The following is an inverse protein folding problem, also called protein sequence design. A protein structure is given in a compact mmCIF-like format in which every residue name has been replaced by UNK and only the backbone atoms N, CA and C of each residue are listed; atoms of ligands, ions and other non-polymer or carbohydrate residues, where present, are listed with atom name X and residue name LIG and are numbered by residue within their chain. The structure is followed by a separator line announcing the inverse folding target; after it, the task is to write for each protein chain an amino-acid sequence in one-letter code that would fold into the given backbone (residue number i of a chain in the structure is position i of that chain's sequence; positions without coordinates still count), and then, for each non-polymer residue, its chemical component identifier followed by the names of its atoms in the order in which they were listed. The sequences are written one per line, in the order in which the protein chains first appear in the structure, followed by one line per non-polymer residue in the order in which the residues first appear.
data_IF_387883660938
#
_entry.id   IF_387883660938
#
_cell.length_a   1.000
_cell.length_b   1.000
_cell.length_c   1.000
_cell.angle_alpha   90.00
_cell.angle_beta   90.00
_cell.angle_gamma   90.00
#
_symmetry.space_group_name_H-M   'P 1'
#
loop_
_entity.id
_entity.type
_entity.pdbx_description
1 polymer ?
#
# COMPACT_ATOMS: atom_id res chain seq x y z
N UNK A 1 -18.24 24.80 19.05
CA UNK A 1 -18.50 23.46 19.62
C UNK A 1 -18.40 22.67 18.26
N UNK A 2 -18.02 22.93 17.15
CA UNK A 2 -18.36 22.50 15.71
C UNK A 2 -16.93 21.48 15.27
N UNK A 3 -16.22 21.31 16.08
CA UNK A 3 -15.09 20.54 15.60
C UNK A 3 -14.86 19.07 15.70
N UNK A 4 -15.61 18.37 16.66
CA UNK A 4 -16.20 17.07 17.11
C UNK A 4 -16.90 16.39 16.04
N UNK A 5 -18.28 16.94 15.65
CA UNK A 5 -18.90 16.33 14.26
C UNK A 5 -17.97 16.00 13.34
N UNK A 6 -16.92 17.17 12.65
CA UNK A 6 -16.45 17.18 11.62
C UNK A 6 -15.56 15.95 11.56
N UNK A 7 -14.91 15.51 12.67
CA UNK A 7 -13.97 14.29 13.33
C UNK A 7 -14.48 13.28 12.97
N UNK A 8 -15.82 12.95 13.63
CA UNK A 8 -16.43 11.84 13.50
C UNK A 8 -17.03 11.51 11.98
N UNK A 9 -17.40 12.34 10.98
CA UNK A 9 -17.67 12.38 10.13
C UNK A 9 -16.27 12.09 8.77
N UNK A 10 -14.96 12.41 9.68
CA UNK A 10 -13.85 12.11 8.69
C UNK A 10 -13.60 10.41 9.46
N UNK A 11 -13.71 9.84 10.54
CA UNK A 11 -13.17 8.40 11.10
C UNK A 11 -14.27 7.59 10.11
N UNK A 12 -15.60 8.07 9.91
CA UNK A 12 -16.71 7.69 9.11
C UNK A 12 -15.94 7.06 7.83
N UNK A 13 -15.78 8.02 6.98
CA UNK A 13 -15.27 7.94 5.07
C UNK A 13 -14.03 7.01 5.87
N UNK A 14 -13.02 7.11 6.49
CA UNK A 14 -12.01 6.39 6.69
C UNK A 14 -12.35 4.97 6.81
N UNK A 15 -13.27 4.43 7.56
CA UNK A 15 -13.65 2.86 7.89
C UNK A 15 -14.44 2.62 6.59
N UNK A 16 -14.84 3.14 6.31
CA UNK A 16 -15.89 2.65 4.59
C UNK A 16 -14.84 2.57 3.75
N UNK A 17 -13.99 3.77 3.64
CA UNK A 17 -12.90 3.07 2.27
C UNK A 17 -11.99 2.10 2.54
N UNK A 18 -11.48 1.87 4.01
CA UNK A 18 -11.27 0.46 3.80
C UNK A 18 -12.04 -1.00 4.14
N UNK A 19 -13.54 -0.99 4.15
CA UNK A 19 -14.09 -1.87 4.58
C UNK A 19 -14.50 -2.31 2.70
N UNK A 20 -15.05 -0.78 2.18
CA UNK A 20 -14.64 -1.15 0.65
C UNK A 20 -13.28 -1.61 -0.58
N UNK A 21 -12.03 -1.61 0.56
CA UNK A 21 -11.01 -2.03 -0.41
C UNK A 21 -10.95 -3.43 0.29
N UNK A 22 -11.21 -4.03 1.85
CA UNK A 22 -11.00 -5.61 1.79
C UNK A 22 -12.52 -6.01 1.20
N UNK A 23 -13.64 -5.65 1.07
CA UNK A 23 -14.06 -6.39 0.14
C UNK A 23 -14.11 -6.63 -1.24
N UNK A 24 -13.25 -5.84 -1.77
CA UNK A 24 -13.17 -5.70 -3.19
C UNK A 24 -11.69 -7.12 -2.72
N UNK A 25 -11.26 -7.19 -1.66
CA UNK A 25 -9.83 -7.94 -2.19
C UNK A 25 -11.07 -9.62 -1.44
N UNK A 26 -11.91 -9.73 -0.86
CA UNK A 26 -12.72 -10.51 -0.41
C UNK A 26 -12.97 -11.45 -1.57
N UNK A 27 -14.03 -10.08 -2.32
CA UNK A 27 -14.43 -10.79 -3.74
C UNK A 27 -13.61 -11.55 -4.85
N UNK A 28 -12.44 -11.06 -4.94
CA UNK A 28 -11.32 -11.35 -5.83
C UNK A 28 -11.18 -12.81 -5.22
N UNK A 29 -10.85 -12.78 -4.17
CA UNK A 29 -10.72 -14.30 -3.56
C UNK A 29 -11.83 -15.28 -3.65
N UNK A 30 -12.95 -14.89 -3.35
CA UNK A 30 -14.32 -16.09 -3.85
C UNK A 30 -14.31 -16.12 -5.55
N UNK A 31 -14.37 -15.08 -6.15
CA UNK A 31 -14.42 -15.42 -7.56
C UNK A 31 -13.50 -14.54 -8.48
N UNK A 32 -12.08 -15.27 -8.62
CA UNK A 32 -10.92 -14.79 -9.70
C UNK A 32 -11.25 -15.30 -10.81
N UNK A 33 -12.36 -15.39 -11.07
CA UNK A 33 -12.84 -15.05 -12.37
C UNK A 33 -13.75 -14.05 -13.13
N UNK A 34 -14.18 -13.82 -11.84
CA UNK A 34 -15.47 -12.51 -12.05
C UNK A 34 -14.95 -11.79 -11.61
N UNK A 35 -14.22 -10.57 -12.37
CA UNK A 35 -14.41 -9.05 -11.62
C UNK A 35 -15.07 -7.75 -11.49
N UNK A 36 -16.02 -8.26 -11.88
CA UNK A 36 -17.26 -7.23 -11.84
C UNK A 36 -17.14 -6.55 -10.76
N UNK A 37 -17.59 -7.69 -9.49
CA UNK A 37 -17.63 -7.01 -8.39
C UNK A 37 -16.75 -6.44 -7.73
N UNK A 38 -15.38 -6.94 -8.14
CA UNK A 38 -14.19 -6.27 -7.35
C UNK A 38 -14.09 -4.56 -7.82
N UNK A 39 -14.29 -4.46 -8.94
CA UNK A 39 -14.20 -3.40 -9.82
C UNK A 39 -14.75 -2.26 -9.50
N UNK A 40 -16.23 -2.47 -9.34
CA UNK A 40 -17.49 -2.16 -8.71
C UNK A 40 -16.98 -1.35 -6.77
N UNK A 41 -16.45 -2.23 -6.31
CA UNK A 41 -15.75 -2.06 -4.74
C UNK A 41 -14.89 -1.05 -4.99
N UNK A 42 -13.98 -1.05 -5.78
CA UNK A 42 -12.78 -0.09 -6.13
C UNK A 42 -13.16 1.43 -6.67
N UNK A 43 -14.36 1.42 -7.69
CA UNK A 43 -14.44 2.49 -8.23
C UNK A 43 -15.66 3.19 -6.83
N UNK A 44 -16.37 2.48 -6.40
CA UNK A 44 -16.67 3.42 -5.25
C UNK A 44 -16.04 3.65 -4.12
N UNK A 45 -14.85 3.23 -3.75
CA UNK A 45 -13.88 3.41 -2.95
C UNK A 45 -13.06 4.67 -3.94
N UNK A 46 -12.84 4.93 -4.71
CA UNK A 46 -12.30 6.03 -5.47
C UNK A 46 -12.91 7.10 -5.65
N UNK A 47 -14.65 6.77 -5.62
CA UNK A 47 -15.65 7.90 -5.74
C UNK A 47 -16.27 8.67 -4.39
N UNK A 48 -15.78 7.79 -3.43
CA UNK A 48 -16.10 7.80 -1.84
C UNK A 48 -14.66 8.88 -1.35
N UNK A 49 -13.31 8.75 -1.96
CA UNK A 49 -12.10 8.99 -1.90
C UNK A 49 -11.91 10.38 -2.09
N UNK A 50 -12.73 10.52 -3.83
CA UNK A 50 -12.79 11.67 -4.48
C UNK A 50 -13.87 13.02 -4.02
N UNK A 51 -15.25 12.91 -3.76
CA UNK A 51 -15.83 13.49 -3.14
C UNK A 51 -15.65 14.07 -1.74
N UNK A 52 -14.81 12.88 -0.29
CA UNK A 52 -14.26 13.65 0.73
C UNK A 52 -13.09 14.53 0.57
N UNK A 53 -12.40 14.18 -0.73
CA UNK A 53 -11.10 14.89 -0.99
C UNK A 53 -9.72 14.29 0.32
N UNK A 54 -10.22 12.67 -0.13
CA UNK A 54 -9.22 11.83 0.87
C UNK A 54 -7.86 11.81 0.34
N UNK A 55 -6.58 11.57 1.24
CA UNK A 55 -5.76 11.42 0.69
C UNK A 55 -5.06 9.82 1.04
N UNK A 56 -5.57 8.82 -0.20
CA UNK A 56 -5.06 7.74 0.08
C UNK A 56 -3.63 7.24 -0.07
N UNK A 57 -3.20 6.11 1.36
CA UNK A 57 -2.09 5.91 1.28
C UNK A 57 -1.36 5.65 0.03
N UNK A 58 0.35 5.83 -0.24
CA UNK A 58 0.84 5.31 -1.51
C UNK A 58 0.68 3.63 -1.69
N UNK A 59 0.20 2.72 -0.41
CA UNK A 59 0.62 1.75 -0.86
C UNK A 59 -0.77 1.03 -1.06
N UNK A 60 -1.79 1.72 -0.83
CA UNK A 60 -3.45 1.45 -1.22
C UNK A 60 -3.22 2.26 -3.18
N UNK A 61 -2.64 3.34 -3.15
CA UNK A 61 -2.63 3.68 -4.31
C UNK A 61 -1.93 2.91 -5.74
N UNK A 62 -0.67 2.01 -4.67
CA UNK A 62 0.27 1.63 -5.85
C UNK A 62 -0.63 0.04 -6.27
N UNK A 63 -1.15 -0.08 -5.46
CA UNK A 63 -2.60 -1.47 -5.74
C UNK A 63 -3.61 -1.56 -6.30
N UNK A 64 -3.99 -0.21 -6.89
CA UNK A 64 -4.78 0.45 -7.47
C UNK A 64 -4.34 0.31 -9.25
N UNK A 65 -5.23 -0.09 -10.17
CA UNK A 65 -5.04 0.50 -11.68
C UNK A 65 -5.77 1.83 -11.97
N UNK A 66 -4.69 2.96 -12.46
CA UNK A 66 -5.38 4.27 -12.16
C UNK A 66 -6.78 4.24 -13.50
N UNK A 67 -6.67 3.86 -14.36
CA UNK A 67 -7.31 3.85 -15.85
C UNK A 67 -8.27 2.78 -15.81
N UNK A 68 -8.40 1.56 -14.89
CA UNK A 68 -9.72 0.70 -14.94
C UNK A 68 -10.34 0.52 -13.48
N UNK A 69 -9.44 0.91 -12.81
CA UNK A 69 -10.07 0.82 -11.30
C UNK A 69 -9.48 -0.39 -10.60
N UNK A 70 -9.55 -1.45 -11.10
CA UNK A 70 -9.05 -2.73 -11.10
C UNK A 70 -7.93 -2.83 -9.61
N UNK A 71 -8.30 -3.75 -9.06
CA UNK A 71 -7.06 -3.97 -8.04
C UNK A 71 -6.35 -4.97 -8.93
N UNK A 72 -4.93 -4.33 -8.41
CA UNK A 72 -4.02 -4.67 -9.23
C UNK A 72 -3.03 -5.90 -7.96
N UNK A 73 -3.60 -7.22 -8.09
CA UNK A 73 -3.01 -8.65 -7.34
C UNK A 73 -1.80 -9.24 -8.03
N UNK A 74 -0.76 -9.37 -7.92
CA UNK A 74 0.31 -9.85 -8.82
C UNK A 74 0.14 -11.54 -9.09
N UNK A 75 -0.02 -11.74 -10.57
CA UNK A 75 -0.67 -13.20 -10.82
C UNK A 75 -1.71 -13.42 -11.19
N UNK A 76 -3.20 -12.52 -10.59
CA UNK A 76 -4.22 -12.56 -11.15
C UNK A 76 -4.40 -11.49 -12.30
N UNK A 77 -4.79 -10.37 -11.36
CA UNK A 77 -4.96 -8.82 -12.18
C UNK A 77 -4.19 -8.50 -13.31
N UNK A 78 -3.17 -8.78 -12.40
CA UNK A 78 -2.05 -7.75 -12.64
C UNK A 78 -0.21 -8.88 -12.69
N UNK A 79 0.55 -8.01 -13.98
CA UNK A 79 1.83 -8.87 -14.19
C UNK A 79 2.82 -7.90 -13.53
N UNK A 80 4.05 -8.71 -12.24
CA UNK A 80 5.04 -7.96 -12.27
C UNK A 80 6.22 -8.21 -12.68
N UNK A 81 7.12 -7.14 -12.71
CA UNK A 81 8.45 -7.52 -13.91
C UNK A 81 9.20 -6.55 -13.34
N UNK A 82 10.27 -7.00 -12.63
CA UNK A 82 11.49 -6.40 -12.22
C UNK A 82 12.53 -5.79 -13.84
N UNK A 83 12.91 -4.56 -14.09
CA UNK A 83 13.38 -4.15 -14.81
C UNK A 83 14.80 -3.72 -14.56
N UNK A 84 16.04 -4.36 -15.49
CA UNK A 84 16.94 -2.93 -15.03
C UNK A 84 17.90 -2.13 -16.47
N UNK A 85 17.33 -2.12 -17.64
CA UNK A 85 18.08 -1.72 -18.60
C UNK A 85 18.75 -0.61 -18.53
N UNK A 86 18.05 0.82 -17.90
CA UNK A 86 18.74 2.38 -17.71
C UNK A 86 18.96 2.10 -16.48
N UNK A 87 17.69 2.32 -15.37
CA UNK A 87 17.64 2.02 -14.00
C UNK A 87 16.92 0.49 -13.49
N UNK A 88 17.21 0.66 -12.43
CA UNK A 88 16.37 -0.70 -11.59
C UNK A 88 14.89 -0.27 -11.40
N UNK A 89 13.81 -1.08 -11.67
CA UNK A 89 12.79 -0.36 -12.12
C UNK A 89 11.55 -1.73 -11.79
N UNK A 90 10.53 -1.24 -11.00
CA UNK A 90 9.63 -2.49 -11.18
C UNK A 90 8.33 -1.99 -12.27
N UNK A 91 7.79 -2.61 -12.76
CA UNK A 91 7.04 -2.86 -13.89
C UNK A 91 6.09 -3.35 -13.45
N UNK A 92 4.55 -2.94 -13.15
CA UNK A 92 3.29 -3.59 -13.02
C UNK A 92 2.60 -2.84 -14.26
N UNK A 93 2.33 -4.02 -14.84
CA UNK A 93 1.14 -3.94 -15.69
C UNK A 93 -0.02 -4.77 -15.51
N UNK A 94 -0.95 -4.29 -15.87
CA UNK A 94 -2.50 -4.24 -15.44
C UNK A 94 -3.03 -5.44 -16.94
N UNK A 95 -3.42 -6.59 -16.47
CA UNK A 95 -3.97 -7.30 -17.18
C UNK A 95 -5.28 -7.26 -18.18
N UNK A 96 -6.39 -6.22 -17.49
CA UNK A 96 -7.81 -6.27 -17.70
C UNK A 96 -7.28 -4.78 -18.67
N UNK A 97 -7.10 -3.56 -18.77
CA UNK A 97 -6.42 -2.84 -19.56
C UNK A 97 -5.80 -2.42 -20.35
N UNK A 98 -4.17 -2.91 -19.76
CA UNK A 98 -2.79 -2.99 -20.20
C UNK A 98 -2.08 -1.77 -19.57
N UNK A 99 -2.72 -0.68 -18.89
CA UNK A 99 -1.87 0.32 -18.29
C UNK A 99 -0.71 -0.16 -17.07
N UNK A 100 0.36 0.91 -17.53
CA UNK A 100 1.53 0.47 -16.82
C UNK A 100 1.68 1.15 -15.87
N UNK A 101 2.30 0.42 -14.78
CA UNK A 101 3.34 1.70 -13.66
C UNK A 101 4.48 0.90 -13.54
N UNK A 102 5.05 2.11 -13.23
CA UNK A 102 6.53 1.98 -13.09
C UNK A 102 7.00 2.53 -11.98
N UNK A 103 7.67 1.63 -10.90
CA UNK A 103 8.30 2.33 -9.55
C UNK A 103 9.46 1.73 -9.76
N UNK A 104 10.65 2.93 -9.35
CA UNK A 104 11.89 3.08 -9.34
C UNK A 104 12.58 2.47 -8.50
N UNK A 105 13.05 1.30 -7.93
CA UNK A 105 14.09 0.48 -7.21
C UNK A 105 15.44 1.24 -6.97
N UNK A 106 15.01 2.69 -5.86
CA UNK A 106 16.46 3.19 -6.15
C UNK A 106 16.06 2.72 -3.95
N UNK A 107 17.17 2.06 -3.65
CA UNK A 107 17.34 2.15 -1.89
C UNK A 107 17.42 2.94 -0.89
N UNK A 108 18.33 4.44 -1.42
CA UNK A 108 17.92 5.71 -0.93
C UNK A 108 16.42 5.96 -0.89
N UNK A 109 16.24 6.01 -1.89
CA UNK A 109 14.40 6.86 -2.19
C UNK A 109 13.78 6.01 -0.88
N UNK A 110 12.77 6.98 0.17
CA UNK A 110 11.39 6.44 1.17
C UNK A 110 10.49 7.43 0.77
N UNK A 111 9.34 6.79 0.80
CA UNK A 111 7.87 7.75 0.74
C UNK A 111 7.88 8.70 2.19
N UNK A 112 7.30 9.40 2.07
CA UNK A 112 6.84 10.41 3.22
C UNK A 112 6.16 9.32 4.07
N UNK A 113 5.19 8.76 4.03
CA UNK A 113 4.64 7.87 5.05
C UNK A 113 5.78 7.11 5.97
N UNK A 114 6.79 6.47 5.46
CA UNK A 114 8.12 5.55 5.73
C UNK A 114 8.91 6.58 6.79
N UNK A 115 8.81 7.82 6.50
CA UNK A 115 9.54 8.46 7.19
C UNK A 115 9.42 8.65 8.90
N UNK A 116 10.27 8.32 9.48
CA UNK A 116 9.98 8.70 11.00
C UNK A 116 9.18 10.22 11.58
N UNK A 117 10.01 11.30 10.90
CA UNK A 117 9.17 12.39 11.02
C UNK A 117 7.79 12.55 10.69
N UNK A 118 7.07 11.86 9.85
CA UNK A 118 6.10 11.55 9.45
C UNK A 118 4.73 11.42 10.18
N UNK A 119 5.19 10.34 11.18
CA UNK A 119 4.48 10.24 12.48
C UNK A 119 4.58 10.90 13.89
N UNK A 120 5.42 11.52 14.05
CA UNK A 120 5.10 12.30 15.58
C UNK A 120 4.18 13.02 15.01
N UNK A 121 3.75 13.48 14.20
CA UNK A 121 2.39 14.45 14.97
C UNK A 121 1.13 13.79 15.07
N UNK A 122 1.04 12.27 14.70
CA UNK A 122 -0.10 11.79 14.92
C UNK A 122 0.33 10.68 16.12
N UNK A 123 1.03 10.46 17.03
CA UNK A 123 1.75 9.11 17.98
C UNK A 123 0.86 9.82 19.13
N UNK A 124 0.24 9.19 20.06
CA UNK A 124 -0.16 9.33 21.32
C UNK A 124 1.16 8.51 22.39
N UNK A 125 1.59 10.03 23.35
CA UNK A 125 2.95 9.26 24.04
C UNK A 125 3.58 7.94 23.94
N UNK A 126 2.36 7.00 24.27
CA UNK A 126 2.78 5.92 24.54
C UNK A 126 3.29 4.69 23.70
N UNK A 127 3.23 4.99 22.34
CA UNK A 127 4.27 4.78 21.40
C UNK A 127 5.67 4.90 21.40
N UNK A 128 5.96 5.88 21.69
CA UNK A 128 7.63 6.02 22.27
C UNK A 128 8.03 4.98 22.86
N UNK A 129 7.07 4.43 23.92
CA UNK A 129 7.75 3.10 24.62
C UNK A 129 8.06 1.56 24.18
N UNK A 130 7.68 2.14 22.91
CA UNK A 130 7.84 0.26 21.92
C UNK A 130 8.88 0.56 21.40
N UNK A 131 9.19 2.07 21.17
CA UNK A 131 10.34 2.04 20.20
C UNK A 131 11.60 2.25 20.92
N UNK A 132 11.60 2.28 21.95
CA UNK A 132 12.60 2.14 22.77
C UNK A 132 12.71 0.25 23.86
N UNK A 133 11.85 0.00 23.22
CA UNK A 133 11.69 -1.71 23.38
C UNK A 133 12.56 -2.64 22.64
N UNK A 134 12.96 -1.93 21.58
CA UNK A 134 13.62 -2.87 20.66
C UNK A 134 15.33 -2.49 20.26
N UNK A 135 15.93 -3.45 21.11
CA UNK A 135 17.57 -3.35 20.58
C UNK A 135 17.89 -4.98 20.67
N UNK A 136 17.48 -5.62 19.63
CA UNK A 136 17.78 -7.16 18.96
C UNK A 136 17.64 -7.93 18.12
N UNK A 137 18.02 -6.94 16.68
CA UNK A 137 18.10 -7.55 15.77
C UNK A 137 19.28 -7.35 14.49
N UNK A 138 19.93 -6.86 14.86
CA UNK A 138 21.32 -6.68 14.46
C UNK A 138 22.30 -7.45 15.07
N UNK A 139 22.48 -8.34 15.97
CA UNK A 139 23.43 -9.32 16.19
C UNK A 139 23.30 -10.55 15.95
N UNK A 140 22.07 -10.73 14.41
CA UNK A 140 22.17 -12.39 13.88
C UNK A 140 22.68 -12.28 12.72
N UNK A 141 23.76 -11.15 12.59
CA UNK A 141 24.34 -11.11 11.28
C UNK A 141 25.50 -11.39 10.93
N UNK A 142 26.97 -11.37 12.42
CA UNK A 142 27.77 -11.40 12.52
C UNK A 142 28.37 -13.05 12.80
N UNK A 143 27.20 -14.15 12.81
CA UNK A 143 27.86 -15.49 12.73
C UNK A 143 27.53 -15.84 12.06
N UNK A 144 27.66 -15.78 10.17
CA UNK A 144 28.24 -16.81 9.51
C UNK A 144 29.65 -17.03 9.12
N UNK A 145 30.21 -18.49 9.40
CA UNK A 145 31.72 -18.32 9.65
C UNK A 145 32.50 -18.43 8.40
N UNK A 146 33.19 -17.56 7.99
CA UNK A 146 34.43 -18.15 7.01
C UNK A 146 35.14 -18.93 7.01
N UNK A 147 34.66 -20.14 6.46
CA UNK A 147 35.30 -21.44 5.86
C UNK A 147 36.20 -20.87 4.88
N UNK A 148 37.66 -20.37 4.97
CA UNK A 148 38.56 -21.02 3.79
C UNK A 148 38.65 -22.46 3.99
N UNK A 149 38.50 -22.59 2.34
CA UNK A 149 38.72 -23.89 1.66
C UNK A 149 40.30 -23.71 0.92
N UNK A 150 41.17 -24.44 1.68
CA UNK A 150 42.14 -24.55 0.96
C UNK A 150 42.05 -25.52 -0.31
#
# INVERSE_FOLDING_TARGET
MGNSTKNMQRGDIFSRVNFLYQAAHAALIASPRDLTLTRTYVQSLKAVAEKSVLRLDPSLKRNLCKKCYMLLVPGITCTVRVKSKRQKHVVVRCLDCGTVKRFNLDVSHRLWSQQPEAWFRSVPQYVQVMNNAQPAHEELQQLAPTSHLK
#
